data_IF_277599985634
#
_entry.id   IF_277599985634
#
_cell.length_a   1.000
_cell.length_b   1.000
_cell.length_c   1.000
_cell.angle_alpha   90.00
_cell.angle_beta   90.00
_cell.angle_gamma   90.00
#
_symmetry.space_group_name_H-M   'P 1'
#
loop_
_entity.id
_entity.type
_entity.pdbx_description
1 polymer ?
#
# COMPACT_ATOMS: atom_id res chain seq x y z
N UNK A 1 -0.17 -21.39 -6.04
CA UNK A 1 0.01 -20.91 -4.90
C UNK A 1 0.73 -21.30 -3.23
N UNK A 2 0.19 -22.39 -2.66
CA UNK A 2 0.64 -22.31 -1.20
C UNK A 2 1.95 -23.00 -1.30
N UNK A 3 2.69 -23.25 -2.18
CA UNK A 3 4.26 -24.03 -2.66
C UNK A 3 4.96 -22.44 -3.27
N UNK A 4 4.56 -21.81 -3.60
CA UNK A 4 5.86 -20.47 -4.34
C UNK A 4 6.29 -19.42 -2.90
N UNK A 5 4.85 -19.17 -1.83
CA UNK A 5 5.22 -18.68 -0.92
C UNK A 5 6.07 -19.14 0.08
N UNK A 6 6.33 -20.37 0.71
CA UNK A 6 6.95 -21.15 1.09
C UNK A 6 8.30 -21.07 0.63
N UNK A 7 8.53 -20.78 -0.66
CA UNK A 7 10.35 -20.89 -1.32
C UNK A 7 10.55 -19.41 -0.84
N UNK A 8 9.72 -18.10 -1.52
CA UNK A 8 10.34 -16.80 -1.08
C UNK A 8 10.66 -16.40 0.87
N UNK A 9 9.78 -17.24 1.27
CA UNK A 9 9.83 -17.01 2.51
C UNK A 9 11.11 -17.96 3.54
N UNK A 10 11.33 -18.87 2.97
CA UNK A 10 12.33 -20.23 3.31
C UNK A 10 13.68 -19.41 2.43
N UNK A 11 13.59 -18.24 1.16
CA UNK A 11 14.87 -18.17 0.79
C UNK A 11 14.89 -17.12 1.36
N UNK A 12 14.38 -15.99 2.12
CA UNK A 12 14.34 -14.73 3.16
C UNK A 12 15.07 -15.53 4.42
N UNK A 13 14.45 -16.51 4.88
CA UNK A 13 15.47 -17.00 6.13
C UNK A 13 16.73 -17.72 6.22
N UNK A 14 16.90 -18.34 4.72
CA UNK A 14 17.85 -19.01 5.01
C UNK A 14 19.12 -18.11 4.39
N UNK A 15 19.15 -16.72 4.00
CA UNK A 15 19.90 -15.61 4.07
C UNK A 15 20.75 -15.22 5.34
N UNK A 16 21.91 -16.03 5.63
CA UNK A 16 22.65 -15.60 6.52
C UNK A 16 23.32 -14.00 6.46
N UNK A 17 22.87 -13.32 7.54
CA UNK A 17 23.26 -11.87 7.60
C UNK A 17 24.79 -11.88 7.58
N UNK A 18 24.96 -10.83 6.59
CA UNK A 18 26.71 -10.46 6.20
C UNK A 18 26.90 -9.14 6.32
N UNK A 19 26.28 -8.40 7.80
CA UNK A 19 26.39 -7.03 8.17
C UNK A 19 25.06 -6.41 8.17
N UNK A 20 25.40 -5.59 9.39
CA UNK A 20 24.02 -4.80 9.38
C UNK A 20 23.03 -3.93 8.44
N UNK A 21 23.71 -4.06 7.21
CA UNK A 21 22.96 -3.31 6.48
C UNK A 21 21.62 -4.59 6.00
N UNK A 22 22.23 -5.68 5.97
CA UNK A 22 21.33 -7.14 5.41
C UNK A 22 20.00 -7.01 6.46
N UNK A 23 20.20 -7.15 7.81
CA UNK A 23 19.46 -7.12 9.37
C UNK A 23 18.34 -5.99 8.49
N UNK A 24 18.70 -4.27 8.33
CA UNK A 24 18.00 -3.61 8.32
C UNK A 24 17.37 -3.57 7.17
N UNK A 25 17.42 -4.24 5.75
CA UNK A 25 16.80 -4.58 3.84
C UNK A 25 15.59 -6.03 4.60
N UNK A 26 16.38 -6.39 6.02
CA UNK A 26 15.05 -7.75 6.35
C UNK A 26 14.00 -7.17 7.35
N UNK A 27 14.35 -6.52 8.33
CA UNK A 27 13.56 -6.09 8.96
C UNK A 27 12.33 -5.23 7.62
N UNK A 28 13.13 -4.24 6.87
CA UNK A 28 12.34 -3.50 6.12
C UNK A 28 10.97 -4.70 5.19
N UNK A 29 11.62 -5.63 4.74
CA UNK A 29 10.72 -6.43 3.77
C UNK A 29 9.76 -7.27 4.44
N UNK A 30 10.39 -7.80 5.75
CA UNK A 30 9.07 -7.77 7.06
C UNK A 30 8.22 -6.80 6.77
N UNK A 31 8.26 -5.79 7.36
CA UNK A 31 7.59 -4.99 7.50
C UNK A 31 6.35 -4.50 6.07
N UNK A 32 6.99 -4.75 5.24
CA UNK A 32 6.50 -4.31 3.56
C UNK A 32 5.43 -5.52 3.34
N UNK A 33 5.78 -6.98 3.54
CA UNK A 33 4.86 -8.41 3.82
C UNK A 33 4.10 -8.09 4.41
N UNK A 34 4.57 -7.61 6.27
CA UNK A 34 2.97 -7.46 6.91
C UNK A 34 2.09 -6.45 6.32
N UNK A 35 2.20 -5.42 5.40
CA UNK A 35 1.56 -4.54 4.87
C UNK A 35 0.54 -5.21 3.93
N UNK A 36 1.26 -5.74 2.87
CA UNK A 36 1.07 -6.86 1.53
C UNK A 36 2.18 -7.42 0.52
N UNK A 37 2.36 -8.51 0.70
CA UNK A 37 3.23 -9.49 0.07
C UNK A 37 3.41 -8.89 -1.22
N UNK A 38 2.17 -8.69 -2.65
CA UNK A 38 3.00 -8.05 -3.50
C UNK A 38 3.85 -6.49 -3.44
N UNK A 39 4.03 -5.91 -2.61
CA UNK A 39 4.56 -5.00 -2.33
C UNK A 39 5.76 -5.00 -2.35
N UNK A 40 6.88 -6.88 -2.04
CA UNK A 40 8.32 -7.01 -1.89
C UNK A 40 8.60 -6.61 -3.41
N UNK A 41 7.63 -6.90 -4.34
CA UNK A 41 7.97 -7.43 -6.06
C UNK A 41 8.01 -6.41 -6.32
N UNK A 42 7.24 -5.24 -6.11
CA UNK A 42 7.11 -3.79 -6.53
C UNK A 42 8.40 -2.66 -6.00
N UNK A 43 8.89 -3.33 -5.33
CA UNK A 43 10.57 -2.83 -4.26
C UNK A 43 11.40 -3.03 -5.25
N UNK A 44 11.46 -4.80 -5.50
CA UNK A 44 12.32 -5.34 -6.13
C UNK A 44 12.65 -5.16 -7.31
N UNK A 45 11.78 -4.55 -7.81
CA UNK A 45 11.34 -4.60 -9.70
C UNK A 45 12.48 -3.04 -9.81
N UNK A 46 11.73 -1.94 -8.83
CA UNK A 46 12.39 -0.27 -8.81
C UNK A 46 13.79 -0.34 -8.29
N UNK A 47 14.63 -1.41 -7.56
CA UNK A 47 15.77 -1.64 -6.99
C UNK A 47 16.60 -2.44 -7.84
N UNK A 48 15.78 -2.93 -9.41
CA UNK A 48 16.62 -3.55 -10.50
C UNK A 48 16.92 -2.64 -11.47
N UNK A 49 16.37 -1.66 -11.67
CA UNK A 49 16.03 -0.73 -12.76
C UNK A 49 17.42 0.65 -12.61
N UNK A 50 17.97 0.05 -11.65
CA UNK A 50 19.47 1.46 -11.60
C UNK A 50 20.11 0.68 -9.88
N UNK A 51 21.44 0.13 -10.75
CA UNK A 51 22.63 -0.12 -9.90
C UNK A 51 23.50 1.27 -10.10
N UNK A 52 23.34 1.91 -10.55
CA UNK A 52 24.62 3.62 -10.91
C UNK A 52 23.85 4.91 -11.71
N UNK A 53 23.30 5.46 -10.95
CA UNK A 53 23.24 6.94 -11.01
C UNK A 53 22.18 7.67 -11.58
N UNK A 54 21.82 8.23 -10.52
CA UNK A 54 20.73 9.49 -10.77
C UNK A 54 20.10 9.51 -11.80
N UNK A 55 18.39 8.64 -11.86
CA UNK A 55 16.87 9.23 -11.80
C UNK A 55 16.49 10.83 -11.00
N UNK A 56 16.75 11.80 -11.90
CA UNK A 56 15.51 12.66 -11.36
C UNK A 56 14.33 12.31 -11.94
N UNK A 57 12.96 11.14 -11.74
CA UNK A 57 12.15 11.62 -11.93
C UNK A 57 11.21 10.61 -10.82
N UNK A 58 10.12 10.98 -10.73
CA UNK A 58 9.04 10.54 -9.79
C UNK A 58 8.45 9.82 -10.32
N UNK A 59 9.11 8.50 -10.05
CA UNK A 59 8.68 6.95 -10.94
C UNK A 59 8.40 6.10 -9.84
N UNK A 60 7.67 6.22 -8.59
CA UNK A 60 7.64 5.44 -7.46
C UNK A 60 6.53 4.15 -7.95
N UNK A 61 6.48 3.05 -7.81
CA UNK A 61 6.15 2.40 -9.62
C UNK A 61 4.57 2.29 -8.68
N UNK A 62 3.61 2.77 -9.18
CA UNK A 62 2.26 2.61 -9.20
C UNK A 62 1.74 1.22 -9.01
N UNK A 63 1.21 1.08 -8.17
CA UNK A 63 -0.01 -0.32 -8.52
C UNK A 63 -1.31 0.05 -8.90
N UNK A 64 -1.40 -0.12 -10.32
CA UNK A 64 -2.64 -0.10 -10.84
C UNK A 64 -3.92 -1.43 -10.78
N UNK A 65 -5.07 -0.69 -11.21
CA UNK A 65 -6.20 -2.14 -11.25
C UNK A 65 -6.09 -3.45 -12.38
N UNK A 66 -5.46 -2.37 -13.45
CA UNK A 66 -4.73 -3.63 -14.25
C UNK A 66 -3.68 -4.45 -14.02
N UNK A 67 -2.84 -4.73 -12.58
CA UNK A 67 -2.06 -5.31 -12.71
C UNK A 67 -2.45 -6.32 -11.14
N UNK A 68 -3.35 -5.88 -10.55
CA UNK A 68 -3.69 -6.55 -9.36
C UNK A 68 -5.49 -6.65 -9.17
N UNK A 69 -5.68 -7.55 -9.14
CA UNK A 69 -7.26 -7.55 -9.05
C UNK A 69 -7.31 -8.05 -7.68
N UNK A 70 -8.85 -7.57 -7.12
CA UNK A 70 -9.82 -7.74 -6.12
C UNK A 70 -8.95 -8.87 -5.17
N UNK A 71 -9.14 -10.00 -5.19
CA UNK A 71 -8.86 -10.99 -4.80
C UNK A 71 -7.35 -11.22 -4.31
N UNK A 72 -6.58 -10.77 -4.86
CA UNK A 72 -5.13 -10.33 -4.70
C UNK A 72 -5.12 -9.55 -3.18
N UNK A 73 -5.81 -7.94 -3.93
CA UNK A 73 -5.91 -6.79 -2.78
C UNK A 73 -6.07 -7.77 -1.15
N UNK A 74 -7.36 -8.57 -1.12
CA UNK A 74 -8.25 -8.78 0.10
C UNK A 74 -7.49 -10.03 0.38
N UNK A 75 -6.01 -10.53 0.02
CA UNK A 75 -5.06 -11.63 0.67
C UNK A 75 -4.31 -10.44 1.77
N UNK A 76 -4.52 -9.58 1.87
CA UNK A 76 -4.12 -8.74 3.05
C UNK A 76 -5.05 -8.41 4.26
N UNK A 77 -4.57 -9.19 5.38
CA UNK A 77 -5.45 -9.31 6.25
C UNK A 77 -5.69 -7.66 7.22
N UNK A 78 -4.59 -6.94 6.70
CA UNK A 78 -4.84 -5.60 7.15
C UNK A 78 -6.14 -4.63 5.83
N UNK A 79 -5.78 -4.86 5.30
CA UNK A 79 -6.84 -4.18 4.03
C UNK A 79 -8.40 -5.15 4.59
N UNK A 80 -8.11 -6.12 4.38
CA UNK A 80 -10.03 -7.10 4.84
C UNK A 80 -10.57 -6.29 6.43
N UNK A 81 -9.58 -5.97 7.08
CA UNK A 81 -10.43 -5.78 8.42
C UNK A 81 -10.37 -3.95 8.26
N UNK A 82 -9.80 -3.27 7.20
CA UNK A 82 -10.01 -1.99 7.10
C UNK A 82 -11.39 -1.90 6.39
N UNK A 83 -11.21 -2.64 5.57
CA UNK A 83 -13.17 -2.53 5.00
C UNK A 83 -14.13 -2.97 5.78
N UNK A 84 -13.72 -3.92 6.49
CA UNK A 84 -14.90 -4.50 7.33
C UNK A 84 -15.17 -3.15 8.35
N UNK A 85 -14.11 -2.42 8.87
CA UNK A 85 -14.37 -1.40 10.08
C UNK A 85 -15.30 -0.35 9.21
N UNK A 86 -15.00 -0.23 8.21
CA UNK A 86 -15.33 1.14 7.33
C UNK A 86 -16.65 0.93 7.29
N UNK A 87 -17.22 -0.62 6.21
CA UNK A 87 -18.52 -0.80 6.21
C UNK A 87 -19.32 -0.95 7.34
N UNK A 88 -18.50 -1.87 8.80
CA UNK A 88 -19.32 -1.16 9.92
C UNK A 88 -20.04 0.00 10.48
N UNK A 89 -18.81 1.09 10.21
CA UNK A 89 -19.28 2.67 10.52
C UNK A 89 -20.21 3.16 9.33
N UNK A 90 -20.24 2.93 7.82
CA UNK A 90 -21.16 3.02 7.14
C UNK A 90 -22.88 2.60 7.79
N UNK A 91 -22.79 1.80 8.10
CA UNK A 91 -23.89 0.61 8.61
C UNK A 91 -24.63 0.92 9.92
N UNK A 92 -23.97 1.17 10.90
CA UNK A 92 -23.73 2.00 12.41
C UNK A 92 -24.03 3.02 12.88
N UNK A 93 -23.86 4.07 11.64
CA UNK A 93 -24.20 5.73 12.03
C UNK A 93 -25.20 5.93 11.30
N UNK A 94 -25.90 7.55 12.06
CA UNK A 94 -26.75 8.12 11.36
C UNK A 94 -26.06 9.54 11.10
N UNK A 95 -25.55 8.91 9.45
CA UNK A 95 -25.28 10.43 8.69
C UNK A 95 -23.93 9.64 8.58
N UNK A 96 -23.01 10.32 7.58
CA UNK A 96 -21.82 10.60 6.60
C UNK A 96 -20.58 10.63 7.84
N UNK A 97 -19.99 9.65 7.43
CA UNK A 97 -18.60 9.42 8.58
C UNK A 97 -17.44 9.28 7.65
N UNK A 98 -16.21 10.13 8.35
CA UNK A 98 -15.69 10.57 7.96
C UNK A 98 -13.90 9.78 8.52
N UNK A 99 -12.93 8.96 7.75
CA UNK A 99 -12.03 8.69 8.29
C UNK A 99 -11.01 8.99 8.28
N UNK A 100 -9.61 9.19 8.09
CA UNK A 100 -8.43 9.30 8.17
C UNK A 100 -7.54 8.10 8.35
N UNK A 101 -6.79 7.32 7.49
CA UNK A 101 -6.38 5.87 7.55
C UNK A 101 -4.72 6.52 7.41
N UNK A 102 -3.68 6.83 7.83
CA UNK A 102 -2.39 7.05 7.90
C UNK A 102 -1.59 5.84 7.73
N UNK A 103 -0.67 5.88 7.07
CA UNK A 103 -0.08 4.67 5.94
C UNK A 103 1.69 5.23 5.75
N UNK A 104 2.65 4.40 6.09
CA UNK A 104 4.27 4.47 6.05
C UNK A 104 4.49 4.62 4.09
N UNK A 105 4.12 3.46 3.56
CA UNK A 105 4.45 3.07 2.25
C UNK A 105 3.25 3.69 1.39
N UNK A 106 3.95 4.54 0.10
CA UNK A 106 3.25 4.76 -0.99
C UNK A 106 2.21 4.02 -1.70
N UNK A 107 2.79 2.95 -2.01
CA UNK A 107 1.85 2.08 -2.69
C UNK A 107 0.71 1.52 -2.15
N UNK A 108 1.00 1.31 -0.72
CA UNK A 108 -0.31 0.39 -0.11
C UNK A 108 -1.45 1.52 -0.54
N UNK A 109 -1.62 2.85 -0.34
CA UNK A 109 -2.60 3.30 -0.69
C UNK A 109 -3.20 3.12 -1.72
N UNK A 110 -2.68 2.62 -3.02
CA UNK A 110 -3.11 2.67 -4.21
C UNK A 110 -3.42 0.96 -3.78
N UNK A 111 -3.48 0.08 -3.65
CA UNK A 111 -3.75 -0.77 -2.90
C UNK A 111 -5.15 -1.48 -2.19
N UNK A 112 -5.22 -0.33 -1.66
CA UNK A 112 -6.94 0.04 -0.73
C UNK A 112 -7.89 1.15 -1.43
N UNK A 113 -7.20 1.38 -2.21
CA UNK A 113 -8.19 2.44 -3.45
C UNK A 113 -8.60 1.20 -4.45
N UNK A 114 -8.08 0.68 -4.65
CA UNK A 114 -8.69 -0.49 -6.24
C UNK A 114 -9.92 -1.21 -5.08
N UNK A 115 -9.66 -1.58 -3.81
CA UNK A 115 -11.01 -2.26 -2.70
C UNK A 115 -12.04 -1.48 -2.79
N UNK A 116 -11.60 0.11 -1.57
CA UNK A 116 -12.18 1.12 -1.27
C UNK A 116 -13.15 1.31 -2.41
N UNK A 117 -12.97 1.70 -3.87
CA UNK A 117 -13.63 2.09 -5.05
C UNK A 117 -15.09 0.67 -5.05
N UNK A 118 -14.29 0.03 -4.89
CA UNK A 118 -15.25 -1.22 -4.87
C UNK A 118 -16.43 -1.39 -4.49
N UNK A 119 -16.69 -1.16 -3.12
CA UNK A 119 -17.62 -0.83 -1.94
C UNK A 119 -17.96 0.86 -2.15
N UNK A 120 -17.77 1.67 -2.80
CA UNK A 120 -18.30 2.67 -3.53
C UNK A 120 -18.21 4.44 -2.54
N UNK A 121 -16.95 3.77 -1.87
CA UNK A 121 -16.19 4.53 -0.62
C UNK A 121 -15.56 5.72 -1.19
N UNK A 122 -16.01 6.57 -0.89
CA UNK A 122 -14.96 8.11 -1.76
C UNK A 122 -13.94 7.78 -0.72
N UNK A 123 -12.44 8.07 -1.39
CA UNK A 123 -11.29 8.43 -0.78
C UNK A 123 -10.16 9.01 -1.57
N UNK A 124 -9.61 10.04 -0.90
CA UNK A 124 -8.59 11.10 -1.37
C UNK A 124 -7.08 10.67 -0.92
N UNK A 125 -6.31 9.98 -1.38
CA UNK A 125 -4.96 9.70 -1.04
C UNK A 125 -4.02 10.92 -1.07
N UNK A 126 -3.17 11.39 -0.29
CA UNK A 126 -2.63 12.19 0.23
C UNK A 126 -1.06 11.85 0.75
N UNK A 127 -0.24 12.56 -0.14
CA UNK A 127 1.19 12.17 0.09
C UNK A 127 2.35 13.24 -0.40
N UNK A 128 3.33 13.13 -0.33
CA UNK A 128 4.40 13.79 -0.52
C UNK A 128 4.54 14.05 -1.97
N UNK A 129 3.80 13.60 -3.35
CA UNK A 129 3.72 13.77 -4.18
C UNK A 129 2.85 14.47 -4.87
N UNK A 130 1.73 15.07 -4.46
CA UNK A 130 0.37 15.45 -4.42
C UNK A 130 1.08 17.20 -4.72
N UNK A 131 0.53 18.06 -5.53
CA UNK A 131 1.15 19.52 -5.90
C UNK A 131 -0.23 19.91 -4.24
N UNK A 132 0.21 20.94 -3.90
CA UNK A 132 -0.20 21.96 -2.78
C UNK A 132 -1.52 22.31 -3.05
N UNK A 133 -2.33 22.43 -4.49
CA UNK A 133 -3.29 22.89 -4.77
C UNK A 133 -4.29 21.61 -5.07
N UNK A 134 -3.99 20.53 -5.11
CA UNK A 134 -4.53 19.19 -5.21
C UNK A 134 -4.75 18.74 -3.46
N UNK A 135 -3.98 18.99 -2.25
CA UNK A 135 -3.51 18.63 -1.09
C UNK A 135 -4.97 19.49 -0.64
N UNK A 136 -5.15 20.89 -0.96
CA UNK A 136 -6.33 22.37 -0.56
C UNK A 136 -7.05 21.61 -0.85
N UNK A 137 -7.60 21.17 -2.44
CA UNK A 137 -8.87 20.50 -2.94
C UNK A 137 -9.14 19.18 -2.13
N UNK A 138 -8.08 18.75 -1.82
CA UNK A 138 -8.53 16.98 -1.01
C UNK A 138 -9.10 17.90 0.30
N UNK A 139 -8.06 18.51 1.13
CA UNK A 139 -8.77 19.24 2.24
C UNK A 139 -10.00 19.74 2.64
N UNK A 140 -10.39 20.57 0.87
CA UNK A 140 -11.87 20.93 1.04
C UNK A 140 -12.82 20.21 0.95
N UNK A 141 -12.68 19.26 -0.15
CA UNK A 141 -13.36 18.44 0.00
C UNK A 141 -13.88 17.36 1.22
N UNK A 142 -12.31 16.88 1.93
CA UNK A 142 -12.64 16.10 2.88
C UNK A 142 -13.44 17.21 4.11
N UNK A 143 -13.71 18.56 4.50
CA UNK A 143 -14.60 19.61 5.30
C UNK A 143 -16.07 19.82 4.60
N UNK A 144 -15.91 19.41 3.35
CA UNK A 144 -17.19 20.48 3.07
C UNK A 144 -18.15 19.34 2.40
N UNK A 145 -17.64 18.36 2.01
CA UNK A 145 -18.66 16.97 1.22
C UNK A 145 -19.28 16.61 2.78
N UNK A 146 -20.64 16.76 2.61
CA UNK A 146 -21.10 15.31 3.68
C UNK A 146 -21.28 14.14 3.04
#
# INVERSE_FOLDING_TARGET
MQQEYSTLYEEFLSSKSKGPGESFRNINNLQICCNHHIMLNTIAEADLEDPKGRSTQDNSPTITQTIVDVETCMMSSKIAHLLKSLMKNKQTRCGPTKSVVYMQWTQFPDLIGIEISHHFILSAPIDGTITARAQEEAQENFFNNN
#
